data_IF_839626286816
#
_entry.id   IF_839626286816
#
_cell.length_a   1.000
_cell.length_b   1.000
_cell.length_c   1.000
_cell.angle_alpha   90.00
_cell.angle_beta   90.00
_cell.angle_gamma   90.00
#
_symmetry.space_group_name_H-M   'P 1'
#
loop_
_entity.id
_entity.type
_entity.pdbx_description
1 polymer ?
#
# COMPACT_ATOMS: atom_id res chain seq x y z
N UNK A 1 -8.50 5.54 21.31
CA UNK A 1 -8.81 5.14 20.42
C UNK A 1 -7.58 4.61 20.00
N UNK A 2 -7.39 3.37 19.07
CA UNK A 2 -6.70 2.69 18.70
C UNK A 2 -6.30 3.54 17.13
N UNK A 3 -5.31 4.43 16.97
CA UNK A 3 -4.97 5.02 15.76
C UNK A 3 -4.84 3.98 14.85
N UNK A 4 -5.48 4.13 13.54
CA UNK A 4 -4.97 3.71 12.44
C UNK A 4 -3.76 3.63 11.81
N UNK A 5 -3.02 2.98 11.58
CA UNK A 5 -1.37 3.24 11.34
C UNK A 5 -1.12 2.83 10.14
N UNK A 6 -0.71 3.73 8.66
CA UNK A 6 -1.22 3.55 7.79
C UNK A 6 -0.55 2.84 6.77
N UNK A 7 0.35 1.51 7.54
CA UNK A 7 0.65 0.70 7.45
C UNK A 7 -0.35 -1.03 7.47
N UNK A 8 -1.47 -0.49 8.19
CA UNK A 8 -2.15 -1.31 8.70
C UNK A 8 -3.23 -1.83 7.57
N UNK A 9 -3.21 -3.18 7.46
CA UNK A 9 -4.72 -3.36 6.21
C UNK A 9 -5.49 -3.49 7.12
N UNK A 10 -6.97 -3.08 6.42
CA UNK A 10 -8.12 -2.28 7.14
C UNK A 10 -9.12 -4.04 7.42
N UNK A 11 -8.75 -4.72 6.87
CA UNK A 11 -9.41 -6.56 7.76
C UNK A 11 -8.74 -6.45 8.91
N UNK A 12 -7.70 -6.43 9.72
CA UNK A 12 -6.94 -6.09 10.41
C UNK A 12 -7.96 -5.54 11.90
N UNK A 13 -8.66 -4.87 11.44
CA UNK A 13 -9.33 -4.48 12.20
C UNK A 13 -10.20 -5.46 13.34
N UNK A 14 -11.00 -5.83 12.48
CA UNK A 14 -11.74 -7.20 12.71
C UNK A 14 -11.02 -7.80 13.13
N UNK A 15 -10.46 -8.60 14.36
CA UNK A 15 -10.07 -9.65 15.20
C UNK A 15 -10.36 -10.28 15.07
N UNK A 16 -11.94 -10.87 14.24
CA UNK A 16 -12.40 -12.07 13.77
C UNK A 16 -12.75 -12.58 12.72
N UNK A 17 -11.16 -12.32 11.41
CA UNK A 17 -11.20 -12.47 10.51
C UNK A 17 -9.44 -13.30 10.17
N UNK A 18 -9.84 -14.33 9.57
CA UNK A 18 -8.90 -15.23 8.98
C UNK A 18 -7.86 -14.20 8.28
N UNK A 19 -6.61 -13.49 9.03
CA UNK A 19 -5.75 -12.81 8.54
C UNK A 19 -5.59 -14.12 7.60
N UNK A 20 -4.21 -13.40 6.65
CA UNK A 20 -3.63 -14.27 5.68
C UNK A 20 -2.37 -12.87 5.23
N UNK A 21 -1.24 -13.52 5.13
CA UNK A 21 -0.54 -12.90 4.53
C UNK A 21 -0.62 -11.56 3.34
N UNK A 22 -1.62 -11.46 3.23
CA UNK A 22 -1.95 -10.33 2.19
C UNK A 22 -2.54 -8.86 3.21
N UNK A 23 -2.22 -9.19 4.36
CA UNK A 23 -2.40 -8.00 5.57
C UNK A 23 -0.49 -7.67 5.21
N UNK A 24 0.70 -8.28 5.08
CA UNK A 24 1.74 -8.14 4.75
C UNK A 24 2.17 -7.37 3.46
N UNK A 25 1.43 -7.87 2.73
CA UNK A 25 1.66 -7.16 0.84
C UNK A 25 1.07 -6.25 1.23
N UNK A 26 0.00 -5.28 1.95
CA UNK A 26 -0.73 -4.07 2.15
C UNK A 26 0.53 -3.10 2.54
N UNK A 27 1.37 -3.63 3.77
CA UNK A 27 2.04 -3.32 4.44
C UNK A 27 2.94 -2.78 3.63
N UNK A 28 3.99 -3.70 2.43
CA UNK A 28 5.28 -3.91 1.47
C UNK A 28 4.70 -2.51 0.79
N UNK A 29 3.42 -2.23 0.72
CA UNK A 29 2.69 -1.04 -0.14
C UNK A 29 2.67 0.14 0.51
N UNK A 30 2.91 0.07 1.31
CA UNK A 30 2.75 1.34 2.57
C UNK A 30 3.77 1.72 2.87
N UNK A 31 4.93 1.14 2.82
CA UNK A 31 6.58 1.48 2.50
C UNK A 31 6.46 2.11 1.10
N UNK A 32 6.83 1.33 -0.19
CA UNK A 32 7.29 1.60 -1.14
C UNK A 32 6.17 3.06 -1.30
N UNK A 33 4.92 3.57 -1.31
CA UNK A 33 4.37 5.00 -1.00
C UNK A 33 5.59 5.54 -0.19
N UNK A 34 5.89 5.29 1.08
CA UNK A 34 6.61 6.03 1.89
C UNK A 34 8.31 6.38 1.32
N UNK A 35 8.55 5.58 0.60
CA UNK A 35 9.91 5.54 -0.16
C UNK A 35 9.74 6.84 -1.20
N UNK A 36 8.74 6.60 -1.86
CA UNK A 36 8.63 7.29 -2.89
C UNK A 36 8.33 9.17 -2.80
N UNK A 37 7.22 9.05 -1.60
CA UNK A 37 6.93 10.32 -0.82
C UNK A 37 7.91 10.83 0.03
N UNK A 38 9.29 10.50 0.25
CA UNK A 38 9.97 10.45 1.18
C UNK A 38 10.57 11.95 1.21
N UNK A 39 11.07 12.53 0.20
CA UNK A 39 11.56 13.33 -0.26
C UNK A 39 10.57 14.94 -0.36
N UNK A 40 9.21 14.59 -0.70
CA UNK A 40 8.70 15.80 -1.52
C UNK A 40 7.72 16.57 -0.27
N UNK A 41 7.52 16.36 0.75
CA UNK A 41 6.09 16.71 1.41
C UNK A 41 6.21 17.01 3.03
N UNK A 42 5.26 17.69 3.47
CA UNK A 42 5.47 17.49 4.68
C UNK A 42 4.24 16.85 5.73
N UNK A 43 4.56 16.87 7.13
CA UNK A 43 3.74 15.75 7.56
C UNK A 43 2.54 15.35 7.21
N UNK A 44 2.01 16.32 7.03
CA UNK A 44 -0.07 16.57 6.87
C UNK A 44 -0.28 15.91 5.74
N UNK A 45 0.82 16.11 4.63
CA UNK A 45 0.46 15.74 3.04
C UNK A 45 0.85 14.25 2.68
N UNK A 46 1.80 14.19 3.86
CA UNK A 46 2.71 12.87 3.75
C UNK A 46 1.26 11.38 4.22
N UNK A 47 0.77 12.49 5.74
CA UNK A 47 -0.83 11.53 5.83
C UNK A 47 -1.90 11.29 4.78
N UNK A 48 -2.24 12.78 4.08
CA UNK A 48 -3.21 12.47 3.25
C UNK A 48 -2.66 11.86 1.49
N UNK A 49 -1.76 11.53 1.84
CA UNK A 49 -1.35 10.35 0.76
C UNK A 49 -1.50 9.14 0.72
N UNK A 50 -1.63 8.77 2.13
CA UNK A 50 -1.81 7.42 3.15
C UNK A 50 -3.57 7.00 2.49
N UNK A 51 -4.30 8.16 3.32
CA UNK A 51 -5.57 8.53 3.07
C UNK A 51 -6.06 8.30 1.73
N UNK A 52 -5.39 8.62 1.09
CA UNK A 52 -6.16 8.90 -0.33
C UNK A 52 -5.94 6.98 -1.78
N UNK A 53 -4.79 7.04 -0.84
CA UNK A 53 -4.01 5.28 -1.62
C UNK A 53 -5.41 4.32 -0.80
N UNK A 54 -5.64 4.23 0.18
CA UNK A 54 -6.19 3.82 1.27
C UNK A 54 -7.47 3.62 0.62
N UNK A 55 -8.16 4.61 0.22
CA UNK A 55 -9.65 4.63 -0.37
C UNK A 55 -9.83 4.44 -2.31
N UNK A 56 -8.39 4.38 -2.46
CA UNK A 56 -8.19 3.93 -3.69
C UNK A 56 -7.62 5.11 -4.38
N UNK A 57 -7.52 6.19 -4.25
CA UNK A 57 -6.91 7.59 -5.25
C UNK A 57 -5.34 7.36 -5.46
N UNK A 58 -5.07 7.01 -6.10
CA UNK A 58 -3.17 6.78 -6.23
C UNK A 58 -3.13 8.45 -7.84
N UNK A 59 -1.84 9.30 -6.63
CA UNK A 59 -1.26 10.40 -7.66
C UNK A 59 -0.88 9.73 -9.31
N UNK A 60 -1.65 10.69 -9.77
CA UNK A 60 -1.42 10.62 -11.62
C UNK A 60 0.00 10.92 -12.23
N UNK A 61 0.78 11.12 -11.21
CA UNK A 61 2.35 11.95 -11.22
C UNK A 61 3.31 10.67 -11.79
N UNK A 62 2.79 9.42 -11.23
CA UNK A 62 3.84 8.56 -10.82
C UNK A 62 3.94 7.72 -11.96
N UNK A 63 5.24 6.66 -12.01
CA UNK A 63 5.12 5.58 -13.01
C UNK A 63 3.95 4.72 -13.02
N UNK A 64 3.85 4.55 -14.27
CA UNK A 64 2.39 3.84 -14.76
C UNK A 64 2.62 2.28 -13.93
N UNK A 65 4.04 1.46 -13.52
CA UNK A 65 3.97 0.22 -13.34
C UNK A 65 4.09 0.34 -11.73
N UNK A 66 4.67 1.39 -11.09
CA UNK A 66 4.67 1.78 -9.64
C UNK A 66 2.90 2.17 -9.58
N UNK A 67 1.80 2.90 -9.77
CA UNK A 67 1.43 2.97 -9.50
C UNK A 67 0.92 1.46 -9.74
N UNK A 68 0.53 1.22 -10.54
CA UNK A 68 -0.20 -0.22 -10.80
C UNK A 68 -0.14 -1.26 -9.27
N UNK A 69 1.49 -1.50 -9.06
CA UNK A 69 2.37 -2.10 -7.85
C UNK A 69 1.56 -1.72 -6.61
N UNK A 70 1.45 -0.23 -6.86
CA UNK A 70 0.15 0.40 -5.38
C UNK A 70 -1.00 -0.08 -5.57
N UNK A 71 -1.46 0.20 -6.28
CA UNK A 71 -2.85 -0.22 -7.11
C UNK A 71 -3.52 -1.88 -6.56
N UNK A 72 -2.67 -2.46 -6.67
CA UNK A 72 -2.41 -4.11 -6.72
C UNK A 72 -2.75 -4.34 -5.04
N UNK A 73 -1.14 -3.69 -4.53
CA UNK A 73 -0.90 -3.68 -2.97
C UNK A 73 -2.01 -3.33 -1.92
N UNK A 74 -2.67 -2.35 -2.34
CA UNK A 74 -3.77 -1.64 -1.72
C UNK A 74 -5.27 -1.97 -1.86
N UNK A 75 -5.31 -2.89 -3.03
CA UNK A 75 -6.76 -3.68 -2.94
C UNK A 75 -7.75 -4.52 -1.89
N UNK A 76 -8.59 -3.62 -1.62
CA UNK A 76 -9.83 -3.83 -0.84
C UNK A 76 -9.91 -5.16 -0.70
N UNK A 77 -9.77 -5.45 -1.45
CA UNK A 77 -10.17 -6.95 -1.67
C UNK A 77 -8.85 -7.69 -1.50
N UNK A 78 -8.27 -8.72 -0.36
CA UNK A 78 -7.02 -9.24 0.14
C UNK A 78 -6.62 -10.55 -0.91
N UNK A 79 -7.57 -11.25 -1.57
CA UNK A 79 -7.51 -12.10 -2.70
C UNK A 79 -6.66 -11.35 -4.50
N UNK A 80 -7.29 -10.16 -4.34
CA UNK A 80 -6.57 -9.48 -5.26
C UNK A 80 -5.20 -8.93 -5.18
N UNK A 81 -4.92 -9.06 -3.94
CA UNK A 81 -3.41 -8.07 -3.77
C UNK A 81 -2.36 -8.95 -4.49
N UNK A 82 -1.28 -8.18 -4.69
CA UNK A 82 -0.50 -9.43 -5.20
C UNK A 82 0.45 -10.63 -4.19
N UNK A 83 1.15 -11.26 -4.74
CA UNK A 83 1.74 -12.18 -4.03
C UNK A 83 3.40 -11.46 -3.76
N UNK A 84 3.91 -11.83 -2.69
CA UNK A 84 5.63 -11.41 -2.85
C UNK A 84 6.30 -11.69 -3.55
N UNK A 85 6.16 -13.30 -4.37
CA UNK A 85 6.96 -12.84 -5.46
C UNK A 85 6.26 -12.40 -6.54
N UNK A 86 5.47 -12.01 -6.83
CA UNK A 86 4.80 -11.10 -8.15
C UNK A 86 5.27 -9.61 -7.72
N UNK A 87 5.45 -9.21 -6.44
CA UNK A 87 6.00 -7.47 -6.29
C UNK A 87 7.34 -8.00 -6.27
N UNK A 88 8.09 -9.18 -6.02
CA UNK A 88 9.60 -8.92 -6.36
C UNK A 88 9.57 -9.53 -7.73
N UNK A 89 8.80 -9.89 -8.38
CA UNK A 89 9.19 -9.98 -9.92
C UNK A 89 9.39 -8.40 -11.14
N UNK A 90 8.41 -7.87 -10.27
CA UNK A 90 7.93 -6.61 -10.37
C UNK A 90 9.44 -5.72 -10.27
N UNK A 91 9.48 -5.90 -9.09
CA UNK A 91 10.88 -4.67 -8.38
C UNK A 91 12.77 -4.96 -9.18
N UNK A 92 12.03 -6.33 -9.60
CA UNK A 92 13.26 -7.50 -10.18
C UNK A 92 13.17 -5.94 -11.86
N UNK A 93 12.55 -5.49 -12.31
CA UNK A 93 12.69 -5.07 -13.61
C UNK A 93 13.47 -3.35 -13.44
N UNK A 94 13.66 -3.08 -12.86
CA UNK A 94 14.33 -1.64 -12.03
C UNK A 94 15.83 -1.73 -11.07
N UNK A 95 16.25 -2.98 -11.87
CA UNK A 95 17.50 -3.74 -10.80
C UNK A 95 18.13 -3.54 -12.17
#
# INVERSE_FOLDING_TARGET
>A
MCFDTPFRAPEMKYLSRNLTNKVDIYSVGAVLLEMLISHSINHLEKISAFEDVSIGLFPEVMDANITLMLKKSFDRNPCKRSSANEILNELQKYV
#
